data_IF_254983081844
#
_entry.id   IF_254983081844
#
_cell.length_a   1.000
_cell.length_b   1.000
_cell.length_c   1.000
_cell.angle_alpha   90.00
_cell.angle_beta   90.00
_cell.angle_gamma   90.00
#
_symmetry.space_group_name_H-M   'P 1'
#
loop_
_entity.id
_entity.type
_entity.pdbx_description
1 polymer ?
#
# COMPACT_ATOMS: atom_id res chain seq x y z
N UNK A 1 -27.28 33.87 15.19
CA UNK A 1 -26.69 33.76 14.27
C UNK A 1 -25.76 33.82 13.70
N UNK A 2 -24.81 35.37 13.35
CA UNK A 2 -23.58 35.61 12.78
C UNK A 2 -22.37 34.64 13.65
N UNK A 3 -22.84 34.46 15.47
CA UNK A 3 -21.78 33.46 15.80
C UNK A 3 -21.50 32.40 15.25
N UNK A 4 -22.12 31.46 14.99
CA UNK A 4 -22.29 30.71 14.70
C UNK A 4 -22.19 30.04 13.37
N UNK A 5 -22.99 30.70 12.27
CA UNK A 5 -23.41 30.34 11.10
C UNK A 5 -23.29 31.35 10.26
N UNK A 6 -22.08 32.66 10.49
CA UNK A 6 -22.22 33.49 9.72
C UNK A 6 -23.40 34.75 9.14
N UNK A 7 -24.64 34.27 9.40
CA UNK A 7 -25.78 34.73 8.76
C UNK A 7 -26.04 35.77 9.19
N UNK A 8 -26.74 36.83 8.75
CA UNK A 8 -27.70 37.94 9.32
C UNK A 8 -29.17 37.55 10.10
N UNK A 9 -29.23 36.39 8.90
CA UNK A 9 -30.75 36.17 9.59
C UNK A 9 -31.15 34.83 10.35
N UNK A 10 -32.24 34.61 10.54
CA UNK A 10 -32.51 33.13 11.12
C UNK A 10 -32.48 32.47 10.74
N UNK A 11 -31.88 31.20 11.17
CA UNK A 11 -31.51 29.64 10.54
C UNK A 11 -33.25 29.30 10.59
N UNK A 12 -33.57 28.87 9.07
CA UNK A 12 -34.75 27.44 8.70
C UNK A 12 -34.66 26.65 9.69
N UNK A 13 -33.79 26.23 10.54
CA UNK A 13 -33.84 25.16 11.22
C UNK A 13 -33.09 24.88 12.70
N UNK A 14 -33.62 26.45 13.03
CA UNK A 14 -32.77 26.70 14.57
C UNK A 14 -33.35 25.69 15.54
N UNK A 15 -32.98 25.02 16.50
CA UNK A 15 -33.52 23.85 17.34
C UNK A 15 -33.82 24.90 18.27
N UNK A 16 -33.68 26.37 18.94
CA UNK A 16 -34.10 27.03 19.88
C UNK A 16 -35.71 27.78 19.22
N UNK A 17 -35.64 27.53 17.56
CA UNK A 17 -37.36 27.50 16.63
C UNK A 17 -38.09 27.27 16.95
N UNK A 18 -37.60 25.79 17.02
CA UNK A 18 -38.96 24.56 16.20
C UNK A 18 -39.41 24.26 17.60
N UNK A 19 -39.34 24.63 19.17
CA UNK A 19 -39.81 24.37 20.39
C UNK A 19 -39.64 22.96 20.49
N UNK A 20 -38.74 21.88 19.54
CA UNK A 20 -38.29 20.65 20.42
C UNK A 20 -37.61 20.88 21.18
N UNK A 21 -37.21 20.92 22.37
CA UNK A 21 -36.69 20.92 23.58
C UNK A 21 -35.44 19.66 23.60
N UNK A 22 -34.31 20.05 22.60
CA UNK A 22 -33.18 19.40 22.60
C UNK A 22 -32.30 19.99 23.84
N UNK A 23 -31.86 19.43 24.97
CA UNK A 23 -31.53 19.53 25.86
C UNK A 23 -30.26 20.14 25.85
N UNK A 24 -29.57 19.80 24.78
CA UNK A 24 -28.13 19.33 24.39
C UNK A 24 -27.93 18.78 23.11
N UNK A 25 -26.77 19.40 22.24
CA UNK A 25 -26.41 19.33 21.38
C UNK A 25 -25.31 19.52 20.19
N UNK A 26 -24.91 18.96 19.85
CA UNK A 26 -23.63 19.11 19.13
C UNK A 26 -23.06 20.17 17.51
N UNK A 27 -22.54 21.06 17.78
CA UNK A 27 -22.65 22.41 17.00
C UNK A 27 -21.21 22.58 16.01
N UNK A 28 -20.80 22.27 14.76
CA UNK A 28 -20.05 23.25 14.70
C UNK A 28 -20.05 24.56 14.23
N UNK A 29 -18.98 25.70 14.36
CA UNK A 29 -18.68 26.68 13.99
C UNK A 29 -18.30 26.87 12.56
N UNK A 30 -19.25 27.69 11.84
CA UNK A 30 -18.79 27.19 10.31
C UNK A 30 -17.41 28.41 10.08
N UNK A 31 -17.67 29.71 11.01
CA UNK A 31 -16.41 30.44 11.27
C UNK A 31 -15.13 30.29 11.40
N UNK A 32 -14.95 29.12 12.46
CA UNK A 32 -13.89 29.04 13.28
C UNK A 32 -13.58 27.63 13.13
N UNK A 33 -14.07 27.05 12.47
CA UNK A 33 -14.29 25.20 12.62
C UNK A 33 -14.16 24.55 14.27
N UNK A 34 -14.39 25.69 14.73
CA UNK A 34 -14.42 25.22 16.43
C UNK A 34 -15.82 23.98 16.54
N UNK A 35 -15.75 23.32 17.33
CA UNK A 35 -17.17 22.57 18.09
C UNK A 35 -17.40 22.66 19.41
N UNK A 36 -18.83 22.67 19.29
CA UNK A 36 -19.57 22.93 20.60
C UNK A 36 -20.44 22.30 21.05
N UNK A 37 -20.54 21.83 22.40
CA UNK A 37 -21.63 20.92 22.92
C UNK A 37 -22.03 22.20 23.40
N UNK A 38 -23.57 22.33 23.13
CA UNK A 38 -24.61 23.62 23.52
C UNK A 38 -25.79 22.70 24.46
N UNK A 39 -25.52 23.48 25.58
CA UNK A 39 -27.03 22.88 26.39
C UNK A 39 -27.98 23.60 26.56
N UNK A 40 -29.02 23.68 26.00
CA UNK A 40 -30.52 24.96 26.04
C UNK A 40 -31.31 24.43 27.31
N UNK A 41 -31.65 25.30 27.68
CA UNK A 41 -32.78 25.30 29.22
C UNK A 41 -33.38 26.72 28.80
N UNK A 42 -34.97 26.45 28.84
CA UNK A 42 -35.48 27.07 29.03
C UNK A 42 -35.78 28.04 30.59
N UNK A 43 -35.93 29.23 30.71
CA UNK A 43 -35.89 30.02 31.40
C UNK A 43 -36.78 31.40 31.55
N UNK A 44 -36.72 31.99 32.59
CA UNK A 44 -37.28 33.19 32.48
C UNK A 44 -36.49 34.37 32.97
N UNK A 45 -36.07 35.41 32.34
CA UNK A 45 -35.51 36.61 32.85
C UNK A 45 -36.50 37.47 32.73
N UNK A 46 -36.69 38.34 33.58
CA UNK A 46 -37.56 40.24 33.89
C UNK A 46 -38.54 39.52 33.52
N UNK A 47 -39.31 38.19 34.07
CA UNK A 47 -40.71 38.12 33.81
C UNK A 47 -41.44 37.99 32.18
N UNK A 48 -40.19 37.52 31.55
CA UNK A 48 -40.47 37.27 29.83
C UNK A 48 -39.79 35.66 29.89
N UNK A 49 -40.30 34.64 28.94
CA UNK A 49 -39.36 33.65 28.32
C UNK A 49 -38.45 34.11 27.82
N UNK A 50 -37.23 33.32 28.48
CA UNK A 50 -35.91 33.54 27.78
C UNK A 50 -35.35 31.79 27.56
N UNK A 51 -34.43 31.48 27.32
CA UNK A 51 -33.07 30.55 27.11
C UNK A 51 -31.90 31.29 27.52
N UNK A 52 -31.10 29.94 27.88
CA UNK A 52 -30.27 29.61 28.61
C UNK A 52 -29.29 28.82 27.61
N UNK A 53 -28.47 29.40 26.86
CA UNK A 53 -27.80 28.61 25.74
C UNK A 53 -26.13 28.31 26.83
N UNK A 54 -25.56 27.22 26.92
CA UNK A 54 -24.29 27.00 27.77
C UNK A 54 -23.39 26.57 26.75
N UNK A 55 -22.65 26.82 25.85
CA UNK A 55 -21.47 26.57 25.07
C UNK A 55 -20.09 25.93 25.66
N UNK A 56 -19.84 24.68 25.42
CA UNK A 56 -18.27 23.89 25.91
C UNK A 56 -17.97 23.87 24.83
N UNK A 57 -16.74 24.01 24.37
CA UNK A 57 -15.39 23.67 23.46
C UNK A 57 -15.20 23.08 23.39
N UNK A 58 -15.66 21.93 22.63
CA UNK A 58 -15.32 20.35 22.59
C UNK A 58 -14.19 20.26 21.68
N UNK A 59 -13.57 21.31 20.78
CA UNK A 59 -13.03 20.97 19.61
C UNK A 59 -11.59 19.80 19.80
N UNK A 60 -11.11 20.45 21.08
CA UNK A 60 -9.75 19.27 21.73
C UNK A 60 -10.23 18.02 21.52
N UNK A 61 -11.41 18.02 22.17
CA UNK A 61 -11.66 16.30 22.87
C UNK A 61 -11.88 15.63 21.25
N UNK A 62 -12.66 16.29 20.59
CA UNK A 62 -13.17 15.62 18.65
C UNK A 62 -12.01 15.11 17.88
N UNK A 63 -11.05 16.07 18.51
CA UNK A 63 -9.57 15.93 17.61
C UNK A 63 -8.36 14.78 18.25
N UNK A 64 -8.81 14.59 19.69
CA UNK A 64 -8.22 13.25 20.47
C UNK A 64 -8.66 12.33 20.16
N UNK A 65 -10.60 12.37 20.01
CA UNK A 65 -11.09 11.46 19.40
C UNK A 65 -11.17 10.56 18.27
N UNK A 66 -11.12 11.41 17.62
CA UNK A 66 -10.81 10.97 16.25
C UNK A 66 -9.21 10.59 15.44
N UNK A 67 -8.23 10.74 16.55
CA UNK A 67 -6.97 10.47 16.17
C UNK A 67 -7.09 8.96 17.23
N UNK A 68 -7.83 8.90 18.24
CA UNK A 68 -8.05 7.63 18.75
C UNK A 68 -8.53 6.67 17.96
N UNK A 69 -9.37 6.77 17.53
CA UNK A 69 -9.84 6.45 16.44
C UNK A 69 -9.32 5.34 15.35
N UNK A 70 -8.84 6.61 14.46
CA UNK A 70 -7.77 6.39 13.79
C UNK A 70 -6.34 5.59 13.85
N UNK A 71 -5.86 5.47 15.28
CA UNK A 71 -5.07 4.46 15.69
C UNK A 71 -5.56 2.94 15.50
N UNK A 72 -6.66 3.38 16.78
CA UNK A 72 -7.64 2.14 16.68
C UNK A 72 -7.37 1.16 15.19
N UNK A 73 -8.33 1.84 14.56
CA UNK A 73 -8.77 0.72 12.86
C UNK A 73 -7.19 0.42 12.32
N UNK A 74 -6.08 1.68 12.71
CA UNK A 74 -4.83 1.25 11.90
C UNK A 74 -3.78 -0.19 12.87
N UNK A 75 -4.31 0.02 13.96
CA UNK A 75 -4.29 -1.58 15.24
C UNK A 75 -4.85 -3.07 14.39
N UNK A 76 -5.92 -2.17 14.22
CA UNK A 76 -6.97 -3.64 13.55
C UNK A 76 -6.48 -4.41 12.65
N UNK A 77 -6.09 -3.24 11.37
CA UNK A 77 -5.34 -3.84 10.25
C UNK A 77 -4.31 -4.63 10.24
N UNK A 78 -3.00 -4.17 10.85
CA UNK A 78 -1.97 -4.96 11.42
C UNK A 78 -1.90 -5.94 12.06
N UNK A 79 -3.03 -5.95 13.13
CA UNK A 79 -3.44 -7.67 13.41
C UNK A 79 -4.54 -8.37 12.52
N UNK A 80 -4.99 -7.78 11.36
CA UNK A 80 -5.57 -8.66 10.65
C UNK A 80 -4.75 -8.84 9.25
N UNK A 81 -3.62 -8.39 9.20
CA UNK A 81 -1.95 -8.32 8.29
C UNK A 81 -1.42 -9.68 9.21
N UNK A 82 -1.27 -9.39 10.52
CA UNK A 82 -1.27 -11.03 11.39
C UNK A 82 -1.66 -12.02 11.12
N UNK A 83 -2.74 -12.22 11.12
CA UNK A 83 -3.89 -12.94 11.05
C UNK A 83 -4.00 -13.96 10.18
N UNK A 84 -3.65 -12.91 8.74
CA UNK A 84 -3.51 -13.44 7.55
C UNK A 84 -2.26 -14.31 7.37
N UNK A 85 -1.69 -13.95 7.58
CA UNK A 85 -0.16 -14.62 7.43
C UNK A 85 0.55 -15.45 8.09
N UNK A 86 -0.80 -16.24 9.26
CA UNK A 86 -0.56 -17.12 10.31
C UNK A 86 -1.19 -18.31 9.88
N UNK A 87 -2.22 -17.98 8.83
CA UNK A 87 -3.64 -18.94 8.02
C UNK A 87 -2.41 -20.05 7.63
N UNK A 88 -3.04 -21.71 7.47
CA UNK A 88 -2.43 -22.57 7.14
C UNK A 88 -2.36 -22.57 5.24
N UNK A 89 -1.67 -21.83 4.42
CA UNK A 89 -2.08 -21.21 2.82
C UNK A 89 -0.51 -21.22 2.70
N UNK A 90 -0.53 -21.44 1.00
CA UNK A 90 0.95 -21.14 0.96
C UNK A 90 1.20 -19.23 0.69
N UNK A 91 2.03 -18.93 1.01
CA UNK A 91 3.10 -17.90 1.52
C UNK A 91 2.47 -16.79 0.50
N UNK A 92 2.98 -17.17 -0.82
CA UNK A 92 2.30 -15.90 -1.98
C UNK A 92 1.16 -15.94 -1.82
N UNK A 93 0.40 -16.46 -1.62
CA UNK A 93 -1.38 -16.14 -1.51
C UNK A 93 -1.81 -15.38 0.20
N UNK A 94 -1.07 -16.00 1.05
CA UNK A 94 -1.00 -15.12 2.24
C UNK A 94 -0.86 -13.96 2.09
N UNK A 95 0.27 -13.90 1.48
CA UNK A 95 1.02 -12.35 1.37
C UNK A 95 0.12 -11.61 0.54
N UNK A 96 -0.41 -11.87 -0.91
CA UNK A 96 -1.29 -11.56 -2.19
C UNK A 96 -2.43 -10.56 -1.16
N UNK A 97 -2.92 -12.10 -0.20
CA UNK A 97 -4.22 -11.25 0.61
C UNK A 97 -3.61 -10.12 1.92
N UNK A 98 -2.95 -10.09 2.19
CA UNK A 98 -2.45 -8.99 3.10
C UNK A 98 -2.74 -7.76 2.45
N UNK A 99 -1.56 -7.85 1.22
CA UNK A 99 -1.65 -6.71 0.13
C UNK A 99 -2.72 -6.46 0.27
N UNK A 100 -3.93 -6.88 -0.11
CA UNK A 100 -5.21 -6.75 -0.50
C UNK A 100 -6.17 -6.15 0.94
N UNK A 101 -5.99 -6.64 1.99
CA UNK A 101 -6.24 -5.68 2.80
C UNK A 101 -5.99 -4.61 3.31
N UNK A 102 -4.23 -4.22 3.01
CA UNK A 102 -3.93 -3.04 2.70
C UNK A 102 -4.56 -2.31 1.58
N UNK A 103 -4.64 -2.53 0.79
CA UNK A 103 -5.23 -1.86 -0.60
C UNK A 103 -6.71 -1.68 -0.37
N UNK A 104 -7.38 -2.43 0.21
CA UNK A 104 -8.97 -2.37 0.57
C UNK A 104 -9.02 -1.14 1.71
N UNK A 105 -8.50 -1.29 2.49
CA UNK A 105 -8.24 0.05 3.72
C UNK A 105 -7.93 1.59 3.23
N UNK A 106 -6.98 1.41 2.66
CA UNK A 106 -6.28 2.52 2.04
C UNK A 106 -6.90 3.14 0.73
N UNK A 107 -7.62 2.29 0.46
CA UNK A 107 -8.56 2.77 -1.10
C UNK A 107 -7.89 2.58 -2.05
N UNK A 108 -6.69 2.08 -2.29
CA UNK A 108 -5.39 2.40 -3.61
C UNK A 108 -6.38 1.55 -4.82
N UNK A 109 -5.53 1.57 -5.67
CA UNK A 109 -5.91 0.61 -7.43
C UNK A 109 -4.92 -0.49 -6.78
N UNK A 110 -3.70 -0.11 -6.67
CA UNK A 110 -2.78 -1.07 -6.46
C UNK A 110 -1.75 -0.85 -5.22
N UNK A 111 -1.34 -2.21 -4.49
CA UNK A 111 -0.50 -2.12 -3.96
C UNK A 111 0.50 -3.19 -4.25
N UNK A 112 2.07 -2.65 -4.62
CA UNK A 112 3.03 -3.73 -5.41
C UNK A 112 4.07 -3.65 -4.11
N UNK A 113 4.74 -4.39 -4.31
CA UNK A 113 6.07 -5.11 -3.56
C UNK A 113 7.41 -5.03 -4.88
N UNK A 114 8.87 -4.22 -4.83
CA UNK A 114 9.68 -4.19 -5.82
C UNK A 114 10.58 -4.91 -4.87
N UNK A 115 11.93 -6.13 -5.01
CA UNK A 115 13.09 -6.10 -4.97
C UNK A 115 14.02 -5.38 -5.83
N UNK A 116 14.90 -4.83 -5.21
CA UNK A 116 16.28 -4.08 -5.59
C UNK A 116 17.37 -4.86 -5.43
N UNK A 117 17.98 -5.35 -6.81
CA UNK A 117 19.19 -6.00 -6.60
C UNK A 117 20.20 -5.54 -7.15
N UNK A 118 21.19 -5.22 -6.64
CA UNK A 118 22.40 -4.51 -8.02
C UNK A 118 22.11 -3.46 -8.99
N UNK A 119 21.37 -4.02 -10.00
CA UNK A 119 21.07 -2.98 -11.35
C UNK A 119 19.61 -3.47 -12.11
N UNK A 120 18.64 -3.96 -10.77
CA UNK A 120 17.65 -5.00 -11.87
C UNK A 120 16.24 -4.52 -10.88
N UNK A 121 15.11 -3.87 -11.52
CA UNK A 121 14.20 -3.89 -10.21
C UNK A 121 13.09 -5.06 -10.83
N UNK A 122 12.48 -5.33 -9.71
CA UNK A 122 11.82 -6.77 -10.12
C UNK A 122 9.97 -6.42 -9.24
N UNK A 123 9.24 -6.69 -9.85
CA UNK A 123 7.93 -6.83 -8.95
C UNK A 123 7.55 -8.03 -8.88
N UNK A 124 7.67 -8.45 -7.48
CA UNK A 124 7.75 -9.61 -6.70
C UNK A 124 6.59 -9.58 -5.88
N UNK A 125 5.58 -8.74 -5.42
CA UNK A 125 4.56 -8.99 -5.49
C UNK A 125 3.41 -8.16 -5.55
N UNK A 126 1.76 -8.26 -6.01
CA UNK A 126 1.39 -7.05 -6.35
C UNK A 126 -0.31 -7.70 -6.16
N UNK A 127 -1.04 -6.64 -5.74
CA UNK A 127 -2.57 -6.60 -5.34
C UNK A 127 -2.77 -5.28 -6.04
N UNK A 128 -4.09 -5.66 -6.99
CA UNK A 128 -4.89 -5.01 -7.49
C UNK A 128 -6.23 -5.16 -7.72
N UNK A 129 -6.87 -3.79 -7.05
CA UNK A 129 -8.21 -3.64 -6.58
C UNK A 129 -8.94 -3.86 -8.46
N UNK A 130 -10.61 -4.03 -7.98
CA UNK A 130 -11.23 -4.94 -9.27
C UNK A 130 -11.29 -3.72 -10.46
N UNK A 131 -11.00 -4.06 -11.50
CA UNK A 131 -10.76 -3.19 -12.73
C UNK A 131 -9.72 -3.01 -12.99
N UNK A 132 -8.47 -3.33 -12.05
CA UNK A 132 -7.24 -2.99 -12.27
C UNK A 132 -6.48 -3.78 -12.96
N UNK A 133 -5.85 -3.84 -14.17
CA UNK A 133 -5.18 -4.90 -14.85
C UNK A 133 -3.20 -4.80 -13.87
N UNK A 134 -3.25 -6.35 -13.90
CA UNK A 134 -2.20 -6.94 -13.37
C UNK A 134 -1.01 -6.09 -14.81
N UNK A 135 0.28 -5.84 -14.43
CA UNK A 135 1.55 -5.89 -15.49
C UNK A 135 2.50 -6.22 -14.73
N UNK A 136 2.53 -6.84 -13.77
CA UNK A 136 3.60 -7.65 -12.70
C UNK A 136 4.60 -8.89 -13.65
N UNK A 137 3.89 -9.13 -14.73
CA UNK A 137 4.83 -9.89 -15.65
C UNK A 137 6.20 -9.10 -16.45
N UNK A 138 5.59 -7.74 -16.42
CA UNK A 138 5.96 -6.84 -17.70
C UNK A 138 7.03 -6.44 -16.99
N UNK A 139 6.82 -6.77 -15.70
CA UNK A 139 7.60 -5.27 -14.47
C UNK A 139 8.71 -6.53 -13.61
N UNK A 140 8.73 -7.98 -14.00
CA UNK A 140 9.54 -8.90 -13.98
C UNK A 140 10.78 -8.99 -13.49
N UNK A 141 11.56 -7.80 -14.07
CA UNK A 141 13.05 -7.45 -14.73
C UNK A 141 12.94 -5.48 -15.76
N UNK A 142 12.76 -4.97 -14.92
CA UNK A 142 13.31 -3.57 -15.14
C UNK A 142 14.41 -2.85 -14.57
N UNK A 143 15.22 -2.31 -15.67
CA UNK A 143 16.58 -1.61 -15.24
C UNK A 143 16.29 -0.63 -14.24
N UNK A 144 17.42 -0.63 -13.47
CA UNK A 144 17.38 -0.11 -11.85
C UNK A 144 17.23 1.75 -12.34
N UNK A 145 17.67 1.87 -13.63
CA UNK A 145 17.88 3.41 -13.87
C UNK A 145 16.51 4.14 -13.77
N UNK A 146 15.67 3.35 -14.01
CA UNK A 146 14.26 3.93 -13.16
C UNK A 146 14.01 4.16 -11.98
N UNK A 147 14.82 3.98 -11.25
CA UNK A 147 14.62 4.59 -9.73
C UNK A 147 16.10 4.64 -9.27
N UNK A 148 16.75 4.99 -9.73
CA UNK A 148 18.26 5.45 -9.38
C UNK A 148 18.52 6.83 -8.96
N UNK A 149 17.40 7.43 -9.89
CA UNK A 149 17.46 9.04 -9.29
C UNK A 149 16.08 8.98 -7.83
N UNK A 150 15.69 8.25 -7.76
CA UNK A 150 15.13 8.07 -6.44
C UNK A 150 15.53 7.67 -4.92
N UNK A 151 17.21 6.61 -5.72
CA UNK A 151 17.62 6.06 -4.28
C UNK A 151 18.42 7.52 -3.11
N UNK A 152 18.69 8.33 -4.45
CA UNK A 152 19.23 9.40 -3.10
C UNK A 152 18.14 10.13 -1.79
N UNK A 153 16.61 10.05 -1.92
CA UNK A 153 15.82 10.18 -1.50
C UNK A 153 15.45 9.20 -0.61
N UNK A 154 15.77 7.68 -1.31
CA UNK A 154 15.54 6.32 0.19
C UNK A 154 16.70 6.44 0.64
N UNK A 155 17.98 6.64 0.41
CA UNK A 155 19.03 6.82 1.07
C UNK A 155 19.35 7.13 2.73
N UNK A 156 18.32 8.76 2.32
CA UNK A 156 17.88 9.54 3.33
C UNK A 156 17.03 8.98 4.36
N UNK A 157 16.39 7.97 4.05
CA UNK A 157 15.39 6.77 4.40
C UNK A 157 13.81 8.20 4.64
N UNK A 158 13.66 8.66 3.38
CA UNK A 158 12.91 9.27 2.65
C UNK A 158 12.06 8.54 2.33
N UNK A 159 10.52 8.77 2.18
CA UNK A 159 9.18 8.11 1.19
C UNK A 159 9.10 9.19 -0.06
N UNK A 160 8.97 8.76 -0.89
CA UNK A 160 8.35 8.82 -2.31
C UNK A 160 7.30 9.29 -2.15
N UNK A 161 6.35 11.03 -2.47
CA UNK A 161 5.08 11.04 -1.86
C UNK A 161 5.09 11.99 -3.46
N UNK A 162 3.95 11.22 -4.41
CA UNK A 162 3.54 11.89 -5.52
C UNK A 162 2.03 11.84 -5.65
N UNK A 163 1.81 13.56 -5.60
CA UNK A 163 0.53 13.81 -5.71
C UNK A 163 0.49 14.26 -6.83
N UNK A 164 1.27 14.20 -8.13
CA UNK A 164 0.81 14.34 -9.48
C UNK A 164 1.85 13.36 -10.39
N UNK A 165 1.57 12.49 -10.85
CA UNK A 165 2.33 11.54 -11.97
C UNK A 165 3.22 12.47 -13.12
N UNK A 166 2.69 13.42 -13.43
CA UNK A 166 3.12 14.28 -14.05
C UNK A 166 4.76 14.65 -13.50
N UNK A 167 5.10 15.22 -12.06
CA UNK A 167 6.31 15.07 -11.35
C UNK A 167 7.26 14.61 -11.43
N UNK A 168 6.96 12.92 -11.60
CA UNK A 168 7.75 12.29 -12.55
C UNK A 168 8.71 12.36 -13.60
N UNK A 169 8.35 12.98 -14.29
CA UNK A 169 8.90 13.62 -15.70
C UNK A 169 10.39 14.23 -15.54
N UNK A 170 10.66 15.09 -14.17
CA UNK A 170 11.55 15.69 -13.36
C UNK A 170 12.72 14.77 -13.21
N UNK A 171 12.24 13.71 -12.51
CA UNK A 171 12.83 13.03 -11.76
C UNK A 171 13.25 11.86 -13.16
N UNK A 172 12.77 11.11 -13.59
CA UNK A 172 12.51 10.09 -14.30
C UNK A 172 11.61 9.63 -15.80
N UNK A 173 12.37 10.27 -16.72
CA UNK A 173 11.06 10.28 -17.80
C UNK A 173 11.07 8.65 -17.77
N UNK A 174 11.48 7.52 -17.86
CA UNK A 174 11.37 5.84 -18.52
C UNK A 174 10.31 5.98 -17.22
N UNK A 175 10.63 6.24 -15.54
CA UNK A 175 9.88 5.95 -14.49
C UNK A 175 8.09 6.61 -15.09
N UNK A 176 8.15 7.74 -15.48
CA UNK A 176 6.93 8.54 -15.86
C UNK A 176 5.79 7.90 -16.92
N UNK A 177 6.78 7.20 -17.92
CA UNK A 177 5.97 6.59 -19.64
C UNK A 177 5.80 5.06 -18.69
N UNK A 178 6.13 4.42 -17.56
CA UNK A 178 5.87 3.20 -16.93
C UNK A 178 5.21 3.39 -16.18
N UNK A 179 5.16 4.48 -15.34
CA UNK A 179 3.44 4.38 -14.35
C UNK A 179 2.37 5.16 -15.00
N UNK A 180 2.38 6.01 -16.17
CA UNK A 180 1.25 6.28 -17.28
C UNK A 180 0.60 5.00 -17.70
N UNK A 181 1.47 4.16 -18.46
CA UNK A 181 1.11 2.91 -18.79
C UNK A 181 0.56 2.00 -17.75
N UNK A 182 0.69 2.11 -16.50
CA UNK A 182 0.21 1.47 -15.52
C UNK A 182 -1.08 1.96 -15.08
N UNK A 183 -1.89 3.36 -15.28
CA UNK A 183 -2.80 4.25 -15.12
C UNK A 183 -2.84 4.40 -13.56
N UNK A 184 -1.04 4.58 -13.08
CA UNK A 184 -0.59 5.73 -12.14
C UNK A 184 -0.61 6.97 -12.25
N UNK A 185 -1.62 7.61 -11.31
CA UNK A 185 -1.81 9.31 -11.47
C UNK A 185 -0.86 9.76 -9.99
N UNK A 186 -1.28 9.09 -9.00
CA UNK A 186 -0.57 9.30 -7.82
C UNK A 186 -0.01 7.58 -7.04
N UNK A 187 1.33 8.09 -6.61
CA UNK A 187 2.28 7.28 -5.81
C UNK A 187 2.64 7.48 -4.34
N UNK A 188 2.61 6.57 -3.55
CA UNK A 188 3.66 6.84 -2.04
C UNK A 188 4.09 5.54 -2.47
N UNK A 189 5.39 5.71 -2.40
CA UNK A 189 6.53 4.50 -1.93
C UNK A 189 7.66 4.85 -0.98
N UNK A 190 7.29 3.63 -0.15
CA UNK A 190 8.78 3.34 0.71
C UNK A 190 9.42 2.95 0.79
N UNK A 191 11.12 2.94 0.85
CA UNK A 191 12.09 1.80 1.07
C UNK A 191 12.06 0.44 1.79
N UNK A 192 12.43 -0.05 1.44
CA UNK A 192 12.50 -1.44 2.32
C UNK A 192 14.18 -1.94 2.39
N UNK A 193 14.79 -1.76 3.38
CA UNK A 193 15.90 -1.82 3.97
C UNK A 193 16.10 -2.60 4.85
N UNK A 194 17.32 -3.45 4.37
CA UNK A 194 18.17 -4.76 5.47
C UNK A 194 19.50 -4.49 5.89
N UNK A 195 19.71 -3.95 7.19
CA UNK A 195 21.37 -3.68 7.63
C UNK A 195 21.73 -2.10 7.31
N UNK A 196 20.67 -1.13 7.22
CA UNK A 196 20.62 -0.12 6.09
C UNK A 196 21.13 -0.04 4.99
N UNK A 197 20.88 -1.47 3.83
CA UNK A 197 21.08 -1.37 2.36
C UNK A 197 19.73 -1.34 2.01
N UNK A 198 19.36 -0.69 1.19
CA UNK A 198 18.17 -0.85 0.43
C UNK A 198 17.91 -1.74 -0.78
N UNK A 199 17.20 -2.98 -0.36
CA UNK A 199 16.65 -3.94 -1.00
C UNK A 199 15.54 -4.37 -1.60
N UNK A 200 14.51 -3.06 -1.63
CA UNK A 200 13.12 -2.97 -2.28
C UNK A 200 12.41 -1.56 -2.01
N UNK A 201 11.20 -1.60 -2.50
CA UNK A 201 10.44 -0.84 -2.39
C UNK A 201 8.80 -1.23 -1.75
N UNK A 202 7.66 -1.09 -1.16
CA UNK A 202 6.76 -0.91 -1.16
C UNK A 202 6.06 0.23 -1.45
N UNK A 203 4.99 0.24 -2.19
CA UNK A 203 4.19 1.37 -2.70
C UNK A 203 2.62 0.72 -2.97
N UNK A 204 2.03 2.36 -3.46
CA UNK A 204 0.97 2.27 -3.25
C UNK A 204 0.30 3.66 -4.14
N UNK A 205 -0.18 2.69 -5.27
CA UNK A 205 -0.96 3.90 -6.35
C UNK A 205 -2.32 3.94 -6.22
N UNK A 206 -2.64 5.51 -6.51
CA UNK A 206 -4.06 5.96 -6.45
C UNK A 206 -4.83 5.91 -5.62
N UNK A 207 -4.18 5.88 -4.59
CA UNK A 207 -4.92 6.08 -2.49
C UNK A 207 -5.42 7.61 -2.78
N UNK A 208 -6.50 7.91 -2.32
CA UNK A 208 -6.89 9.32 -1.41
C UNK A 208 -6.01 10.34 -0.84
N UNK A 209 -5.55 11.56 -1.14
CA UNK A 209 -4.41 12.10 -0.54
C UNK A 209 -4.35 12.21 0.56
N UNK A 210 -5.93 12.08 1.79
CA UNK A 210 -5.88 12.34 3.20
C UNK A 210 -5.04 11.34 3.59
N UNK A 211 -4.48 9.93 2.65
CA UNK A 211 -4.36 8.52 3.72
C UNK A 211 -3.30 8.57 2.92
N UNK A 212 -2.45 9.45 2.45
CA UNK A 212 -0.75 9.42 2.48
C UNK A 212 -0.10 9.63 3.41
N UNK A 213 -0.18 9.96 3.90
CA UNK A 213 0.41 10.34 5.69
C UNK A 213 0.62 8.77 6.66
N UNK A 214 -0.92 8.70 6.38
CA UNK A 214 -0.94 7.04 6.89
C UNK A 214 -0.84 5.89 6.09
N UNK A 215 -0.23 5.66 5.06
CA UNK A 215 -0.15 4.81 4.39
C UNK A 215 1.52 4.48 4.32
N UNK A 216 1.62 5.62 4.73
CA UNK A 216 3.79 5.85 4.95
C UNK A 216 3.88 5.54 6.38
N UNK A 217 3.42 5.67 7.42
CA UNK A 217 3.51 5.10 9.03
C UNK A 217 2.77 3.74 8.92
N UNK A 218 1.97 3.34 8.12
CA UNK A 218 1.88 1.82 7.86
C UNK A 218 3.09 1.31 7.17
N UNK A 219 3.10 1.60 6.25
CA UNK A 219 4.52 0.93 5.49
C UNK A 219 5.79 0.58 6.43
N UNK A 220 6.16 1.97 7.16
CA UNK A 220 7.16 1.76 8.28
C UNK A 220 7.14 0.58 9.55
N UNK A 221 5.51 0.54 9.61
CA UNK A 221 5.53 -0.26 10.80
C UNK A 221 5.71 -1.81 10.23
N UNK A 222 5.21 -1.77 8.95
CA UNK A 222 5.56 -2.87 8.49
C UNK A 222 6.93 -3.42 7.65
N UNK A 223 8.21 -2.33 7.83
CA UNK A 223 8.75 -2.91 7.11
C UNK A 223 9.75 -3.58 7.39
N UNK A 224 10.20 -4.16 8.76
CA UNK A 224 10.77 -5.08 9.20
C UNK A 224 10.45 -6.78 8.63
N UNK A 225 9.34 -7.02 8.49
CA UNK A 225 7.82 -7.89 8.06
C UNK A 225 8.35 -7.66 6.65
N UNK A 226 8.20 -6.59 5.90
CA UNK A 226 8.17 -7.14 4.35
C UNK A 226 9.50 -7.13 4.22
N UNK A 227 10.51 -6.70 4.42
CA UNK A 227 12.21 -6.94 4.68
C UNK A 227 12.29 -8.37 4.47
N UNK A 228 11.92 -8.74 5.22
CA UNK A 228 12.34 -10.55 5.91
C UNK A 228 11.11 -11.46 4.55
N UNK A 229 10.28 -10.61 3.77
CA UNK A 229 9.98 -11.17 2.92
C UNK A 229 10.16 -11.36 1.38
N UNK A 230 10.56 -10.02 1.62
CA UNK A 230 11.46 -9.85 0.32
C UNK A 230 13.32 -10.82 -0.32
N UNK A 231 13.87 -10.56 1.15
CA UNK A 231 14.92 -11.60 1.65
C UNK A 231 14.96 -13.00 1.08
N UNK A 232 13.47 -13.30 1.67
CA UNK A 232 13.09 -15.04 1.57
C UNK A 232 12.91 -15.60 0.10
N UNK A 233 11.97 -14.16 -0.32
CA UNK A 233 11.83 -14.52 -1.95
C UNK A 233 13.20 -14.70 -2.33
N UNK A 234 14.14 -13.61 -2.78
CA UNK A 234 15.11 -13.07 -3.19
C UNK A 234 16.18 -15.03 -2.74
N UNK A 235 15.88 -15.51 -1.56
CA UNK A 235 16.93 -16.58 -1.02
C UNK A 235 16.11 -17.79 -1.74
N UNK A 236 14.35 -17.96 -1.91
CA UNK A 236 14.05 -18.80 -2.62
C UNK A 236 14.05 -18.76 -4.24
N UNK A 237 14.27 -17.72 -4.92
CA UNK A 237 14.00 -17.42 -6.41
C UNK A 237 16.01 -18.39 -6.63
N UNK A 238 16.95 -17.63 -5.53
CA UNK A 238 18.58 -17.79 -5.63
C UNK A 238 18.75 -19.66 -5.85
N UNK A 239 17.80 -20.29 -4.67
CA UNK A 239 18.38 -21.71 -4.71
C UNK A 239 17.40 -22.27 -5.83
N UNK A 240 16.03 -21.97 -6.48
CA UNK A 240 15.42 -22.43 -7.25
C UNK A 240 16.59 -22.90 -8.56
N UNK A 241 17.27 -21.11 -9.15
CA UNK A 241 17.79 -21.17 -9.92
C UNK A 241 19.54 -21.90 -9.68
N UNK A 242 20.29 -22.35 -8.59
CA UNK A 242 20.82 -23.64 -8.04
C UNK A 242 20.52 -24.36 -8.38
N UNK A 243 19.61 -25.10 -8.01
CA UNK A 243 19.04 -26.52 -8.58
C UNK A 243 18.46 -26.58 -9.52
N UNK A 244 18.33 -25.59 -10.46
CA UNK A 244 17.21 -25.91 -11.72
C UNK A 244 18.77 -25.31 -13.18
N UNK A 245 19.25 -24.89 -12.96
CA UNK A 245 20.42 -24.49 -13.76
C UNK A 245 21.62 -24.55 -13.63
N UNK A 246 22.18 -25.09 -14.70
CA UNK A 246 23.79 -25.48 -14.83
C UNK A 246 24.32 -24.00 -14.85
N UNK A 247 25.07 -23.98 -14.15
CA UNK A 247 26.16 -22.87 -13.62
C UNK A 247 27.21 -22.86 -14.78
N UNK A 248 27.52 -23.78 -15.63
CA UNK A 248 28.36 -23.66 -16.67
C UNK A 248 27.65 -22.83 -18.29
N UNK A 249 26.30 -23.57 -18.50
CA UNK A 249 25.99 -23.25 -19.99
C UNK A 249 24.43 -22.29 -19.77
N UNK A 250 24.04 -21.84 -18.47
CA UNK A 250 23.23 -21.16 -18.34
C UNK A 250 21.40 -22.00 -18.38
N UNK A 251 22.01 -23.40 -19.27
CA UNK A 251 20.36 -23.93 -19.41
C UNK A 251 20.26 -24.68 -18.26
N UNK A 252 18.64 -25.06 -18.10
CA UNK A 252 18.18 -26.33 -17.16
C UNK A 252 18.93 -27.55 -17.22
N UNK A 253 19.46 -27.80 -15.99
CA UNK A 253 20.22 -28.88 -15.43
C UNK A 253 19.03 -30.25 -15.25
N UNK A 254 19.75 -31.71 -15.06
CA UNK A 254 18.91 -33.07 -15.40
C UNK A 254 17.99 -32.72 -14.10
N UNK A 255 18.36 -31.80 -12.94
CA UNK A 255 16.54 -31.95 -11.98
C UNK A 255 15.62 -31.29 -12.64
N UNK A 256 16.03 -30.19 -13.44
CA UNK A 256 14.43 -29.03 -13.79
C UNK A 256 14.06 -30.14 -14.82
N UNK A 257 15.14 -30.61 -15.83
CA UNK A 257 14.48 -31.69 -16.97
C UNK A 257 13.76 -32.90 -15.93
N UNK A 258 14.09 -33.71 -14.97
CA UNK A 258 13.19 -34.56 -14.89
C UNK A 258 11.85 -33.94 -14.19
N UNK A 259 12.02 -33.10 -13.48
CA UNK A 259 10.73 -32.27 -12.84
C UNK A 259 9.47 -32.38 -13.56
N UNK A 260 9.85 -31.32 -15.09
CA UNK A 260 9.15 -31.19 -16.07
C UNK A 260 8.56 -32.28 -16.68
N UNK A 261 9.56 -33.11 -17.18
CA UNK A 261 9.06 -34.28 -17.75
C UNK A 261 7.57 -35.26 -16.74
N UNK A 262 8.23 -35.56 -15.90
CA UNK A 262 7.16 -35.57 -14.63
C UNK A 262 5.87 -34.68 -14.71
N UNK A 263 6.07 -33.89 -14.52
CA UNK A 263 5.33 -32.89 -14.67
C UNK A 263 4.09 -33.06 -15.76
N UNK A 264 4.71 -32.90 -17.04
CA UNK A 264 3.68 -33.01 -18.23
C UNK A 264 3.37 -34.62 -18.29
N UNK A 265 4.10 -35.70 -17.89
CA UNK A 265 3.56 -36.99 -17.99
C UNK A 265 2.25 -36.94 -17.18
N UNK A 266 2.34 -36.64 -15.77
CA UNK A 266 0.74 -36.45 -15.47
C UNK A 266 0.26 -36.00 -15.29
N UNK A 267 0.06 -35.17 -16.34
CA UNK A 267 -0.49 -34.04 -17.09
C UNK A 267 -1.97 -33.84 -18.02
N UNK A 268 -1.50 -35.44 -19.21
CA UNK A 268 -2.39 -35.66 -19.57
C UNK A 268 -1.57 -36.35 -20.89
N UNK A 269 -2.53 -37.16 -21.56
CA UNK A 269 -2.30 -37.91 -23.10
C UNK A 269 -1.73 -37.04 -24.48
N UNK A 270 -0.60 -36.26 -24.03
CA UNK A 270 -0.14 -35.67 -24.96
C UNK A 270 1.39 -36.05 -24.92
N UNK A 271 1.46 -36.50 -26.82
CA UNK A 271 2.99 -37.51 -26.86
C UNK A 271 3.97 -36.63 -26.76
N UNK A 272 4.98 -37.07 -26.02
CA UNK A 272 6.08 -36.38 -25.59
C UNK A 272 6.87 -36.86 -26.19
N UNK A 273 7.91 -35.98 -27.08
CA UNK A 273 8.89 -36.71 -28.16
C UNK A 273 10.36 -36.40 -27.16
N UNK A 274 11.22 -36.64 -26.88
CA UNK A 274 12.20 -36.67 -26.11
C UNK A 274 13.84 -36.74 -27.11
N UNK A 275 14.64 -35.68 -27.27
CA UNK A 275 15.41 -35.48 -28.27
C UNK A 275 16.99 -35.72 -27.60
N UNK A 276 17.83 -36.49 -27.32
CA UNK A 276 19.18 -36.70 -26.92
C UNK A 276 20.00 -36.34 -27.44
N UNK A 277 21.11 -35.69 -27.41
CA UNK A 277 22.40 -35.64 -28.46
C UNK A 277 23.21 -35.44 -27.56
N UNK A 278 24.95 -36.01 -27.69
CA UNK A 278 25.99 -36.09 -27.42
C UNK A 278 26.73 -35.62 -28.04
N UNK A 279 28.09 -35.57 -27.67
CA UNK A 279 29.12 -34.79 -28.55
C UNK A 279 30.17 -36.24 -28.85
N UNK A 280 30.67 -36.80 -29.40
CA UNK A 280 31.39 -37.56 -29.72
C UNK A 280 33.16 -37.27 -29.69
N UNK A 281 33.85 -37.86 -29.13
CA UNK A 281 35.20 -37.53 -29.34
C UNK A 281 35.64 -36.55 -28.40
N UNK A 282 35.14 -35.43 -27.39
CA UNK A 282 35.20 -34.87 -26.27
C UNK A 282 36.43 -34.93 -25.82
N UNK A 283 36.43 -36.67 -25.32
CA UNK A 283 38.49 -37.02 -24.30
C UNK A 283 39.31 -36.76 -25.04
N UNK A 284 38.99 -36.61 -27.07
CA UNK A 284 40.61 -36.78 -27.74
C UNK A 284 40.65 -34.84 -27.89
N UNK A 285 39.78 -34.61 -27.71
CA UNK A 285 39.83 -32.74 -27.50
C UNK A 285 40.59 -32.12 -26.79
N UNK A 286 40.46 -32.42 -25.18
CA UNK A 286 41.00 -31.98 -23.82
C UNK A 286 41.57 -32.49 -23.40
N UNK A 287 42.69 -33.82 -24.70
CA UNK A 287 43.72 -33.99 -23.84
C UNK A 287 44.93 -33.66 -24.62
#
# INVERSE_FOLDING_TARGET
YKLFHGKSAECTNCPCSNGEGLSEYIRKNVMTEKAYIIKHKDTVWDGKKAYLDIAFDITNTEEIQKRLEQRLDMEHILVSCMVEMHKNKPFEESFTNLLGIIGKYFEADKIFVFSYDENKLSNVFEWNNNGVNSRAEELKSLDSNIVDKWLPTYDSNENVILNNVEDLKEISVEAYHQAVKSGVQRLVASPIADNGKIIGFIGASNLPEEKFSQIVTFFDALDYFVASMVIREKSARKLRELSYVDSLTGLYNRNKFTEDTERIMRGRNCGLGVLYMDLNGLKEIND
#
